data_IF_825315835930
#
_entry.id   IF_825315835930
#
_cell.length_a   1.000
_cell.length_b   1.000
_cell.length_c   1.000
_cell.angle_alpha   90.00
_cell.angle_beta   90.00
_cell.angle_gamma   90.00
#
_symmetry.space_group_name_H-M   'P 1'
#
loop_
_entity.id
_entity.type
_entity.pdbx_description
1 polymer ?
#
# COMPACT_ATOMS: atom_id res chain seq x y z
N UNK A 1 14.09 -9.54 18.05
CA UNK A 1 15.07 -9.17 17.34
C UNK A 1 16.18 -10.31 17.59
N UNK A 2 16.00 -11.34 18.19
CA UNK A 2 16.68 -12.28 18.75
C UNK A 2 16.14 -13.36 17.71
N UNK A 3 15.65 -13.68 17.20
CA UNK A 3 15.03 -14.29 15.57
C UNK A 3 15.56 -14.00 14.40
N UNK A 4 16.12 -12.52 14.28
CA UNK A 4 16.75 -12.59 12.97
C UNK A 4 18.38 -13.08 12.76
N UNK A 5 18.99 -13.08 13.81
CA UNK A 5 20.95 -14.24 13.80
C UNK A 5 20.25 -16.08 13.12
N UNK A 6 19.10 -16.17 13.20
CA UNK A 6 19.09 -17.95 13.33
C UNK A 6 18.59 -18.24 11.70
N UNK A 7 17.83 -16.67 11.21
CA UNK A 7 17.17 -17.21 9.64
C UNK A 7 18.13 -17.04 8.31
N UNK A 8 18.14 -17.86 7.68
CA UNK A 8 18.99 -17.46 6.27
C UNK A 8 19.23 -16.34 6.15
N UNK A 9 20.90 -15.84 5.56
CA UNK A 9 20.58 -14.22 5.11
C UNK A 9 19.69 -14.00 3.68
N UNK A 10 19.29 -14.43 3.11
CA UNK A 10 18.43 -14.89 1.25
C UNK A 10 16.72 -14.05 2.27
N UNK A 11 16.34 -14.61 3.16
CA UNK A 11 15.81 -14.26 4.09
C UNK A 11 15.25 -13.12 4.73
N UNK A 12 16.19 -12.89 5.31
CA UNK A 12 16.62 -11.72 5.95
C UNK A 12 16.54 -10.37 4.67
N UNK A 13 16.98 -10.46 3.60
CA UNK A 13 17.01 -9.57 2.26
C UNK A 13 15.09 -9.11 2.10
N UNK A 14 14.48 -9.70 1.90
CA UNK A 14 13.00 -10.09 2.30
C UNK A 14 12.63 -9.01 3.34
N UNK A 15 13.15 -9.31 4.15
CA UNK A 15 12.64 -8.40 5.31
C UNK A 15 11.78 -9.20 6.30
N UNK A 16 11.03 -9.80 7.25
CA UNK A 16 10.31 -9.90 8.33
C UNK A 16 9.32 -9.45 9.26
N UNK A 17 8.25 -9.67 8.60
CA UNK A 17 7.47 -8.83 9.27
C UNK A 17 6.42 -10.24 10.09
N UNK A 18 6.52 -9.67 11.40
CA UNK A 18 5.47 -9.85 12.22
C UNK A 18 4.74 -9.09 12.48
N UNK A 19 3.12 -9.35 12.36
CA UNK A 19 2.12 -8.39 13.16
C UNK A 19 0.83 -9.58 14.03
N UNK A 20 0.41 -8.92 14.81
CA UNK A 20 -0.46 -9.68 15.76
C UNK A 20 -1.67 -9.00 15.05
N UNK A 21 -2.70 -9.95 14.41
CA UNK A 21 -4.19 -9.85 13.45
C UNK A 21 -4.80 -11.30 13.79
N UNK A 22 -6.13 -10.79 13.70
CA UNK A 22 -7.34 -12.05 13.56
C UNK A 22 -6.88 -12.05 12.24
N UNK A 23 -7.35 -13.24 12.09
CA UNK A 23 -7.39 -13.41 10.04
C UNK A 23 -8.56 -13.53 9.60
N UNK A 24 -9.38 -12.58 9.79
CA UNK A 24 -10.72 -12.18 9.32
C UNK A 24 -10.78 -11.00 8.50
N UNK A 25 -10.92 -10.89 7.46
CA UNK A 25 -11.57 -9.18 6.52
C UNK A 25 -12.71 -9.18 7.67
N UNK A 26 -12.80 -8.09 7.96
CA UNK A 26 -14.45 -7.69 8.85
C UNK A 26 -14.72 -6.43 7.99
N UNK A 27 -14.12 -5.79 7.21
CA UNK A 27 -14.46 -5.14 5.73
C UNK A 27 -13.99 -5.10 4.76
N UNK A 28 -14.56 -4.66 3.44
CA UNK A 28 -14.33 -4.49 2.49
C UNK A 28 -14.26 -3.07 1.91
N UNK A 29 -13.59 -1.95 1.48
CA UNK A 29 -14.02 -0.86 0.83
C UNK A 29 -13.44 -0.87 -0.37
N UNK A 30 -14.16 -0.56 -1.33
CA UNK A 30 -13.59 -0.34 -2.60
C UNK A 30 -13.50 1.18 -2.87
N UNK A 31 -12.50 1.85 -3.78
CA UNK A 31 -12.54 2.81 -4.41
C UNK A 31 -12.64 2.91 -5.56
N UNK A 32 -13.02 3.84 -6.50
CA UNK A 32 -13.40 3.74 -7.89
C UNK A 32 -13.50 5.13 -8.71
N UNK A 33 -13.06 5.16 -9.69
CA UNK A 33 -13.04 6.53 -10.81
C UNK A 33 -13.82 6.27 -11.78
N UNK A 34 -15.21 6.87 -12.03
CA UNK A 34 -16.25 6.62 -13.03
C UNK A 34 -15.54 7.96 -14.25
N UNK A 35 -14.99 9.18 -13.61
CA UNK A 35 -14.55 9.92 -14.83
C UNK A 35 -13.68 9.10 -15.96
N UNK A 36 -14.47 9.75 -17.21
CA UNK A 36 -13.90 9.24 -18.30
C UNK A 36 -12.33 9.23 -19.03
N UNK A 37 -12.14 10.45 -18.38
CA UNK A 37 -10.63 10.71 -18.76
C UNK A 37 -9.25 9.51 -17.39
N UNK A 38 -8.54 9.72 -18.56
CA UNK A 38 -7.24 8.76 -17.87
C UNK A 38 -6.33 9.22 -16.89
N UNK A 39 -6.66 10.54 -16.20
CA UNK A 39 -6.14 11.34 -15.34
C UNK A 39 -6.42 10.14 -14.11
N UNK A 40 -7.47 9.44 -13.35
CA UNK A 40 -7.66 8.89 -12.38
C UNK A 40 -8.08 6.97 -12.63
N UNK A 41 -6.33 6.99 -12.94
CA UNK A 41 -5.71 5.50 -13.79
C UNK A 41 -6.14 4.52 -11.55
N UNK A 42 -5.84 3.18 -12.35
CA UNK A 42 -5.54 2.39 -10.52
C UNK A 42 -4.49 2.37 -9.67
N UNK A 43 -3.57 3.29 -10.59
CA UNK A 43 -1.96 3.37 -9.63
C UNK A 43 -2.14 4.98 -9.25
N UNK A 44 -3.20 5.84 -10.05
CA UNK A 44 -3.37 7.44 -9.21
C UNK A 44 -4.29 6.84 -8.03
N UNK A 45 -5.46 5.74 -7.74
CA UNK A 45 -6.25 5.36 -6.91
C UNK A 45 -5.51 4.92 -5.79
N UNK A 46 -4.98 4.20 -6.15
CA UNK A 46 -3.58 3.13 -5.19
C UNK A 46 -2.99 4.36 -4.12
N UNK A 47 -2.21 5.75 -4.89
CA UNK A 47 -1.52 6.27 -4.07
C UNK A 47 -2.09 7.19 -3.23
N UNK A 48 -3.81 7.30 -4.29
CA UNK A 48 -4.71 8.51 -3.57
C UNK A 48 -5.00 8.22 -2.03
N UNK A 49 -5.09 6.40 -1.88
CA UNK A 49 -5.60 5.79 -0.81
C UNK A 49 -5.14 5.70 0.14
N UNK A 50 -3.16 5.24 -0.33
CA UNK A 50 -1.86 5.07 0.61
C UNK A 50 -2.07 6.62 1.09
N UNK A 51 -1.87 7.86 0.59
CA UNK A 51 -1.67 9.03 1.34
C UNK A 51 -3.08 9.42 2.55
N UNK A 52 -4.47 9.27 1.73
CA UNK A 52 -5.59 9.85 2.25
C UNK A 52 -6.51 9.37 2.99
N UNK A 53 -6.79 7.59 2.80
CA UNK A 53 -7.27 6.67 3.53
C UNK A 53 -6.99 5.99 4.61
N UNK A 54 -5.72 5.60 4.30
CA UNK A 54 -5.15 4.02 5.05
C UNK A 54 -4.92 4.72 6.69
N UNK A 55 -3.85 5.84 6.57
CA UNK A 55 -3.68 6.31 7.91
C UNK A 55 -5.04 6.94 8.74
N UNK A 56 -6.16 7.76 7.90
CA UNK A 56 -7.22 8.01 9.03
C UNK A 56 -8.14 6.53 9.26
N UNK A 57 -7.93 5.63 8.62
CA UNK A 57 -8.67 4.21 8.81
C UNK A 57 -7.76 3.62 10.00
N UNK A 58 -6.48 3.46 9.74
CA UNK A 58 -5.54 3.02 11.22
C UNK A 58 -6.13 3.89 12.46
N UNK A 59 -6.21 5.06 12.18
CA UNK A 59 -6.32 5.32 13.70
C UNK A 59 -7.69 5.05 14.46
N UNK A 60 -8.63 4.19 13.77
CA UNK A 60 -9.78 3.91 14.02
C UNK A 60 -9.38 2.72 15.16
N UNK A 61 -9.93 2.80 16.14
CA UNK A 61 -9.53 1.56 17.73
C UNK A 61 -10.07 0.25 17.22
N UNK A 62 -9.49 -0.83 17.42
CA UNK A 62 -9.56 -1.59 16.46
C UNK A 62 -9.21 -2.52 15.35
N UNK A 63 -8.66 -1.38 14.75
CA UNK A 63 -8.41 -1.60 13.22
C UNK A 63 -6.61 -2.69 13.87
N UNK A 64 -6.51 -3.50 13.17
CA UNK A 64 -4.77 -3.97 13.13
C UNK A 64 -4.59 -3.85 12.09
N UNK A 65 -5.39 -3.52 10.68
CA UNK A 65 -4.26 -3.85 9.60
C UNK A 65 -5.45 -3.28 8.63
N UNK A 66 -5.09 -2.31 7.54
CA UNK A 66 -5.80 -2.03 6.18
C UNK A 66 -4.47 -2.14 5.21
N UNK A 67 -5.47 -3.27 4.23
CA UNK A 67 -4.43 -3.86 3.39
C UNK A 67 -5.11 -3.81 1.78
N UNK A 68 -4.02 -3.12 0.94
CA UNK A 68 -4.99 -2.74 -0.55
C UNK A 68 -4.20 -4.10 -1.45
N UNK A 69 -5.57 -4.46 -2.52
CA UNK A 69 -5.70 -5.87 -2.98
C UNK A 69 -4.72 -5.21 -4.02
N UNK A 70 -4.08 -6.06 -4.52
CA UNK A 70 -3.40 -5.61 -6.07
C UNK A 70 -2.08 -4.41 -6.17
N UNK A 71 -1.68 -4.06 -5.08
CA UNK A 71 -1.16 -2.96 -4.75
C UNK A 71 -0.55 -2.96 -6.00
N UNK A 72 -0.55 -1.04 -6.15
CA UNK A 72 0.60 -0.81 -7.47
C UNK A 72 0.80 0.53 -7.30
N UNK A 73 2.27 0.75 -6.41
CA UNK A 73 3.30 1.67 -6.07
C UNK A 73 3.44 2.36 -6.94
N UNK A 74 3.54 3.51 -7.21
CA UNK A 74 4.71 4.14 -8.69
C UNK A 74 6.21 3.78 -8.04
N UNK A 75 6.55 3.60 -8.95
CA UNK A 75 8.07 2.96 -9.27
C UNK A 75 8.70 3.87 -10.24
N UNK A 76 9.87 3.83 -10.36
CA UNK A 76 11.13 4.40 -11.55
C UNK A 76 11.12 3.17 -12.24
N UNK A 77 10.74 3.32 -13.20
CA UNK A 77 11.25 1.90 -14.05
C UNK A 77 12.14 2.19 -14.95
N UNK A 78 13.02 1.43 -15.09
CA UNK A 78 14.64 1.33 -16.30
C UNK A 78 14.71 0.01 -16.84
N UNK A 79 13.93 0.18 -18.00
CA UNK A 79 14.33 -0.53 -19.12
C UNK A 79 15.38 -0.37 -19.77
N UNK A 80 16.17 -1.73 -19.60
CA UNK A 80 17.45 -1.93 -20.04
C UNK A 80 17.30 -2.26 -21.29
N UNK A 81 18.65 -1.75 -21.72
CA UNK A 81 18.85 -2.48 -23.62
C UNK A 81 20.03 -3.33 -23.60
N UNK A 82 19.34 -4.48 -24.19
CA UNK A 82 20.94 -5.51 -23.86
C UNK A 82 22.03 -5.47 -24.78
N UNK A 83 21.75 -4.92 -26.16
CA UNK A 83 22.61 -4.56 -27.53
C UNK A 83 23.40 -3.45 -26.89
N UNK A 84 22.89 -2.67 -25.94
CA UNK A 84 24.01 -1.47 -25.62
C UNK A 84 24.99 -1.51 -24.46
N UNK A 85 24.52 -2.41 -23.48
CA UNK A 85 24.78 -3.04 -22.67
C UNK A 85 26.22 -3.85 -23.15
N UNK A 86 26.03 -4.67 -23.78
CA UNK A 86 26.92 -5.25 -24.63
C UNK A 86 28.07 -4.58 -25.34
N UNK A 87 27.96 -3.81 -26.36
CA UNK A 87 28.52 -2.35 -26.49
C UNK A 87 29.59 -1.96 -25.42
N UNK A 88 29.32 -1.63 -24.46
CA UNK A 88 29.66 -1.04 -23.40
C UNK A 88 30.31 -2.07 -22.22
N UNK A 89 30.56 -3.71 -22.46
CA UNK A 89 30.69 -4.43 -21.58
C UNK A 89 30.10 -4.52 -20.19
N UNK A 90 28.76 -4.31 -20.10
CA UNK A 90 27.94 -4.47 -18.72
C UNK A 90 26.92 -5.66 -18.65
N UNK A 91 26.80 -5.73 -17.23
CA UNK A 91 25.91 -6.60 -16.86
C UNK A 91 24.86 -5.98 -16.03
N UNK A 92 23.60 -6.31 -15.99
CA UNK A 92 22.00 -6.20 -15.15
C UNK A 92 22.95 -5.61 -13.68
N UNK A 93 24.02 -6.43 -12.91
CA UNK A 93 24.35 -5.92 -11.50
C UNK A 93 25.38 -5.09 -11.86
N UNK A 94 25.96 -4.04 -12.69
CA UNK A 94 26.45 -2.67 -12.69
C UNK A 94 25.44 -1.71 -12.63
N UNK A 95 24.73 -1.94 -13.01
CA UNK A 95 23.63 -1.25 -13.04
C UNK A 95 22.94 -1.10 -12.13
N UNK A 96 22.30 -2.13 -11.36
CA UNK A 96 21.87 -2.25 -9.81
C UNK A 96 22.94 -1.96 -8.48
N UNK A 97 24.30 -2.05 -9.16
CA UNK A 97 25.10 -1.58 -8.41
C UNK A 97 25.21 0.28 -7.90
N UNK A 98 25.33 0.69 -9.14
CA UNK A 98 25.50 2.26 -9.78
C UNK A 98 23.96 2.84 -9.07
N UNK A 99 22.68 2.21 -9.30
CA UNK A 99 21.82 2.70 -8.46
C UNK A 99 21.62 2.62 -7.06
N UNK A 100 22.42 1.64 -6.96
CA UNK A 100 22.34 1.56 -4.80
C UNK A 100 23.52 2.60 -4.40
N UNK A 101 24.65 2.64 -5.70
CA UNK A 101 25.71 3.75 -4.91
C UNK A 101 25.01 5.18 -4.72
N UNK A 102 23.98 5.38 -5.91
CA UNK A 102 23.96 6.68 -6.53
C UNK A 102 22.54 7.26 -5.81
N UNK A 103 21.53 6.09 -5.35
CA UNK A 103 20.12 6.61 -4.78
C UNK A 103 19.95 6.23 -3.50
N UNK A 104 20.39 6.77 -2.61
CA UNK A 104 20.24 6.26 -1.38
C UNK A 104 20.28 7.51 -0.51
N UNK A 105 19.34 7.83 0.77
CA UNK A 105 19.14 8.86 2.16
C UNK A 105 20.16 8.33 2.80
N UNK A 106 20.72 9.65 3.27
CA UNK A 106 21.92 9.58 4.01
C UNK A 106 21.42 10.45 4.92
N UNK A 107 21.45 11.32 6.40
CA UNK A 107 21.21 11.96 7.45
C UNK A 107 23.09 12.39 7.79
N UNK A 108 23.22 13.17 6.20
CA UNK A 108 24.81 13.61 6.63
C UNK A 108 25.43 14.65 8.04
N UNK A 109 24.47 14.56 8.49
CA UNK A 109 25.15 14.84 10.43
C UNK A 109 25.18 16.60 9.86
N UNK A 110 26.14 16.93 10.95
CA UNK A 110 26.01 18.57 11.28
C UNK A 110 27.66 18.75 11.06
N UNK A 111 28.37 19.99 10.82
CA UNK A 111 29.70 20.69 11.49
C UNK A 111 29.22 21.77 11.92
N UNK A 112 30.60 21.55 13.22
CA UNK A 112 30.41 22.56 14.59
C UNK A 112 29.48 21.58 15.79
N UNK A 113 29.41 20.53 15.79
CA UNK A 113 28.55 20.18 17.01
C UNK A 113 29.36 19.95 18.28
N UNK A 114 30.46 19.58 18.07
CA UNK A 114 31.70 19.79 18.86
C UNK A 114 32.85 20.85 18.58
N UNK A 115 32.88 21.47 18.24
CA UNK A 115 33.47 22.66 18.13
C UNK A 115 33.24 23.87 19.06
N UNK A 116 33.96 24.75 19.74
CA UNK A 116 33.93 25.88 20.12
C UNK A 116 33.20 27.05 18.97
N UNK A 117 32.58 26.68 17.77
CA UNK A 117 32.32 27.45 17.19
C UNK A 117 30.47 28.13 17.32
N UNK A 118 30.41 29.26 17.20
CA UNK A 118 28.70 29.41 17.79
C UNK A 118 27.78 29.27 16.60
N UNK A 119 28.37 28.09 15.60
CA UNK A 119 27.40 28.11 14.42
C UNK A 119 27.32 26.74 13.69
N UNK A 120 26.46 26.11 14.14
CA UNK A 120 25.87 24.66 13.47
C UNK A 120 25.60 25.00 11.66
N UNK A 121 26.21 24.33 11.05
CA UNK A 121 25.84 24.16 9.62
C UNK A 121 25.13 22.96 9.39
N UNK A 122 23.90 22.49 8.97
CA UNK A 122 23.58 21.28 8.31
C UNK A 122 23.93 20.84 7.13
N UNK A 123 24.47 19.87 7.02
CA UNK A 123 25.21 19.56 5.27
C UNK A 123 23.60 18.59 5.32
N UNK A 124 22.98 19.63 3.65
CA UNK A 124 22.10 18.94 2.97
C UNK A 124 22.34 17.94 1.62
N UNK A 125 22.13 16.90 1.90
CA UNK A 125 21.76 15.64 0.93
C UNK A 125 20.68 16.11 0.20
N UNK A 126 20.63 15.46 -1.22
CA UNK A 126 19.63 15.88 -1.96
C UNK A 126 18.73 14.89 -1.81
N UNK A 127 18.90 13.18 -1.18
CA UNK A 127 18.30 12.17 -0.95
C UNK A 127 18.16 11.48 -2.56
N UNK A 128 16.96 10.61 -2.31
CA UNK A 128 16.62 9.86 -3.27
C UNK A 128 16.15 10.41 -4.52
N UNK A 129 16.55 10.54 -5.62
CA UNK A 129 15.85 10.49 -6.78
C UNK A 129 14.09 10.36 -7.01
N UNK A 130 13.82 11.43 -7.51
CA UNK A 130 12.17 11.51 -7.37
C UNK A 130 12.08 11.68 -8.97
N UNK A 131 12.61 12.28 -10.20
CA UNK A 131 12.38 12.33 -11.16
C UNK A 131 12.80 11.66 -12.29
N UNK A 132 12.62 11.02 -13.42
CA UNK A 132 13.49 10.73 -14.57
C UNK A 132 14.59 11.27 -15.08
N UNK A 133 14.48 12.81 -14.88
CA UNK A 133 15.85 12.81 -15.61
C UNK A 133 17.08 13.02 -14.62
N UNK A 134 16.34 13.03 -13.03
CA UNK A 134 17.68 12.71 -12.51
C UNK A 134 18.24 11.38 -12.55
N UNK A 135 17.44 10.23 -12.56
CA UNK A 135 18.25 9.34 -13.12
C UNK A 135 19.04 8.88 -14.68
N UNK A 136 18.33 9.59 -15.37
CA UNK A 136 19.16 9.80 -16.66
C UNK A 136 20.59 10.05 -16.76
N UNK A 137 20.72 10.87 -15.48
CA UNK A 137 21.72 11.56 -15.85
C UNK A 137 22.81 10.56 -14.80
N UNK A 138 21.90 9.46 -14.05
CA UNK A 138 23.50 9.09 -13.35
C UNK A 138 24.41 8.19 -13.99
N UNK A 139 25.88 7.97 -12.96
CA UNK A 139 27.03 7.27 -14.16
C UNK A 139 26.77 6.17 -13.87
N UNK A 140 27.01 5.41 -15.16
CA UNK A 140 26.88 3.83 -14.62
C UNK A 140 28.43 3.56 -14.86
N UNK A 141 29.32 4.11 -15.77
CA UNK A 141 30.85 3.64 -15.92
C UNK A 141 31.11 4.74 -16.38
N UNK A 142 32.72 5.43 -15.75
CA UNK A 142 33.68 6.51 -16.33
C UNK A 142 35.08 4.97 -17.22
N UNK A 143 35.16 5.57 -18.45
CA UNK A 143 36.28 4.98 -19.14
C UNK A 143 37.30 5.78 -19.00
N UNK A 144 38.64 4.80 -18.92
CA UNK A 144 39.66 5.51 -18.59
C UNK A 144 40.55 6.53 -19.35
N UNK A 145 39.99 6.96 -20.71
CA UNK A 145 39.71 8.19 -21.94
C UNK A 145 39.37 9.20 -20.97
N UNK A 146 38.17 8.90 -19.75
CA UNK A 146 37.73 10.47 -19.12
C UNK A 146 36.02 10.47 -19.46
N UNK A 147 36.07 9.23 -20.53
CA UNK A 147 34.71 9.77 -21.31
C UNK A 147 33.56 8.93 -20.04
N UNK A 148 32.51 9.60 -19.41
CA UNK A 148 31.61 8.92 -18.64
C UNK A 148 29.82 8.51 -19.10
N UNK A 149 29.35 7.35 -19.22
CA UNK A 149 28.22 6.79 -19.34
C UNK A 149 27.11 6.60 -18.51
N UNK A 150 26.40 7.55 -18.94
CA UNK A 150 25.45 7.63 -18.41
C UNK A 150 23.87 6.25 -18.73
N UNK A 151 23.54 6.28 -17.87
CA UNK A 151 22.37 5.35 -17.65
C UNK A 151 21.39 5.66 -18.92
N UNK A 152 20.84 7.19 -18.92
CA UNK A 152 20.06 7.24 -20.69
C UNK A 152 20.82 6.51 -21.44
N UNK A 153 22.35 6.28 -21.70
CA UNK A 153 22.67 5.62 -22.56
C UNK A 153 22.50 4.45 -23.13
N UNK A 154 22.02 3.20 -21.86
CA UNK A 154 21.96 1.96 -22.04
C UNK A 154 20.63 1.76 -21.48
N UNK A 155 19.41 2.74 -21.20
CA UNK A 155 18.50 2.43 -20.58
C UNK A 155 17.26 3.51 -21.00
N UNK A 156 16.16 3.40 -21.05
CA UNK A 156 14.54 4.15 -20.85
C UNK A 156 14.41 4.00 -19.57
N UNK A 157 14.14 5.25 -18.84
CA UNK A 157 13.86 5.03 -17.54
C UNK A 157 11.94 6.27 -18.05
N UNK A 158 11.14 5.53 -16.97
CA UNK A 158 9.57 6.40 -17.00
C UNK A 158 8.84 5.76 -15.69
N UNK A 159 8.84 7.08 -15.08
CA UNK A 159 7.57 6.59 -13.66
C UNK A 159 6.65 5.66 -14.47
N UNK A 160 6.20 4.73 -13.47
CA UNK A 160 5.55 3.47 -13.53
C UNK A 160 4.82 2.97 -12.46
N UNK A 161 3.70 2.30 -12.77
CA UNK A 161 3.40 1.21 -11.57
C UNK A 161 4.19 0.15 -11.45
N UNK A 162 4.88 -0.40 -9.91
CA UNK A 162 5.94 -1.34 -9.27
C UNK A 162 5.01 -2.81 -10.08
N UNK A 163 3.72 -3.05 -9.87
CA UNK A 163 3.21 -4.35 -10.84
C UNK A 163 2.54 -4.13 -12.07
N UNK A 164 2.59 -4.87 -13.27
CA UNK A 164 1.58 -4.87 -14.03
C UNK A 164 0.64 -5.72 -14.18
N UNK A 165 0.82 -6.94 -13.33
CA UNK A 165 0.09 -8.28 -13.37
C UNK A 165 -1.00 -7.94 -12.78
N UNK A 166 -1.45 -6.97 -12.46
CA UNK A 166 -3.20 -7.10 -11.67
C UNK A 166 -3.23 -5.72 -12.25
N UNK A 167 -4.86 -5.92 -12.53
CA UNK A 167 -5.93 -4.99 -13.04
C UNK A 167 -7.07 -5.12 -12.18
N UNK A 168 -7.07 -4.21 -11.20
CA UNK A 168 -8.46 -3.80 -10.53
C UNK A 168 -9.39 -3.10 -10.73
N UNK A 169 -10.95 -4.05 -11.18
CA UNK A 169 -11.96 -3.09 -11.46
C UNK A 169 -13.01 -3.56 -10.66
N UNK A 170 -13.61 -2.13 -10.31
CA UNK A 170 -14.89 -1.70 -9.46
C UNK A 170 -16.23 -1.60 -10.47
N UNK A 171 -17.24 -2.33 -10.72
CA UNK A 171 -17.69 -2.00 -11.84
C UNK A 171 -18.07 -1.61 -13.01
N UNK A 172 -16.82 -2.58 -13.34
CA UNK A 172 -16.23 -2.23 -14.63
C UNK A 172 -15.12 -1.06 -15.29
N UNK A 173 -15.31 -0.06 -14.12
CA UNK A 173 -14.22 1.39 -13.95
C UNK A 173 -12.89 1.04 -12.82
N UNK A 174 -12.05 1.79 -13.23
CA UNK A 174 -10.41 1.16 -12.49
C UNK A 174 -11.17 1.58 -10.89
N UNK A 175 -10.35 0.91 -10.37
CA UNK A 175 -10.88 0.96 -8.92
C UNK A 175 -9.47 -0.25 -7.85
N UNK A 176 -9.30 0.39 -7.03
CA UNK A 176 -9.10 -0.68 -5.74
C UNK A 176 -10.15 -0.73 -4.91
N UNK A 177 -9.31 -2.08 -4.06
CA UNK A 177 -10.04 -2.32 -2.79
C UNK A 177 -9.14 -2.55 -1.73
N UNK A 178 -9.61 -2.24 -0.46
CA UNK A 178 -8.99 -2.11 0.61
C UNK A 178 -9.75 -3.00 1.52
N UNK A 179 -9.03 -3.96 2.10
CA UNK A 179 -9.39 -5.06 3.20
C UNK A 179 -8.84 -4.39 4.67
N UNK A 180 -10.33 -4.08 5.55
CA UNK A 180 -10.04 -4.17 6.85
C UNK A 180 -9.72 -5.25 7.64
N UNK A 181 -8.98 -5.55 8.63
CA UNK A 181 -8.68 -6.60 9.61
C UNK A 181 -8.47 -5.67 11.02
N UNK A 182 -9.16 -6.50 11.84
CA UNK A 182 -9.20 -6.19 13.12
C UNK A 182 -8.07 -6.76 14.08
N UNK A 183 -8.26 -6.39 15.12
CA UNK A 183 -7.30 -6.82 16.63
C UNK A 183 -8.04 -7.83 16.92
N UNK A 184 -6.71 -9.06 17.70
CA UNK A 184 -7.97 -9.89 18.44
C UNK A 184 -8.67 -9.24 19.82
N UNK A 185 -9.86 -9.64 19.76
CA UNK A 185 -10.87 -9.07 21.00
C UNK A 185 -11.46 -7.77 20.57
N UNK A 186 -11.51 -7.29 19.31
CA UNK A 186 -12.09 -5.71 19.56
C UNK A 186 -14.09 -6.24 18.92
N UNK A 187 -14.43 -5.30 18.83
CA UNK A 187 -16.17 -5.44 18.63
C UNK A 187 -16.12 -4.62 17.06
N UNK A 188 -16.37 -5.68 15.74
CA UNK A 188 -16.09 -5.45 14.50
C UNK A 188 -17.46 -4.85 14.26
N UNK A 189 -18.38 -4.46 14.92
CA UNK A 189 -20.02 -3.71 15.09
C UNK A 189 -19.05 -1.93 15.65
N UNK A 190 -18.62 -2.29 16.69
CA UNK A 190 -17.78 -0.96 17.15
C UNK A 190 -17.16 -0.27 15.83
N UNK A 191 -15.85 -0.97 15.27
CA UNK A 191 -14.78 -0.51 14.22
C UNK A 191 -16.32 -0.50 12.59
N UNK A 192 -17.28 -0.89 12.13
CA UNK A 192 -18.20 -0.59 11.31
C UNK A 192 -18.79 0.64 11.42
N UNK A 193 -19.10 1.35 12.63
CA UNK A 193 -19.39 2.64 12.60
C UNK A 193 -18.90 3.75 12.57
N UNK A 194 -17.32 3.53 13.64
CA UNK A 194 -16.63 4.56 12.96
C UNK A 194 -16.09 4.53 11.71
N UNK A 195 -15.60 3.54 11.25
CA UNK A 195 -14.67 3.42 9.90
C UNK A 195 -15.86 3.98 8.70
N UNK A 196 -17.12 3.93 9.03
CA UNK A 196 -18.15 4.70 8.02
C UNK A 196 -18.26 5.88 8.18
N UNK A 197 -18.26 6.16 9.59
CA UNK A 197 -18.43 8.18 10.17
C UNK A 197 -16.55 8.47 9.43
N UNK A 198 -15.69 7.86 9.22
CA UNK A 198 -14.38 8.34 9.13
C UNK A 198 -14.81 8.36 7.29
N UNK A 199 -14.88 7.03 6.40
CA UNK A 199 -15.53 7.43 5.17
C UNK A 199 -16.45 8.64 4.45
N UNK A 200 -17.33 8.87 5.54
CA UNK A 200 -18.36 9.86 4.89
C UNK A 200 -17.36 11.24 5.13
N UNK A 201 -17.15 11.17 6.18
CA UNK A 201 -16.39 12.70 6.22
C UNK A 201 -14.98 12.58 5.03
N UNK A 202 -14.17 12.16 5.15
CA UNK A 202 -12.86 11.36 3.72
C UNK A 202 -13.93 11.95 2.52
N UNK A 203 -15.10 11.28 2.04
CA UNK A 203 -15.95 11.42 0.75
C UNK A 203 -16.10 12.82 0.42
N UNK A 204 -16.28 13.38 1.37
CA UNK A 204 -16.48 15.39 1.58
C UNK A 204 -15.51 15.81 0.49
N UNK A 205 -13.94 15.08 0.53
CA UNK A 205 -13.06 15.54 -0.26
C UNK A 205 -12.37 14.84 -1.01
N UNK A 206 -13.16 14.13 -1.95
CA UNK A 206 -12.36 13.36 -2.65
C UNK A 206 -12.64 14.33 -4.00
N UNK A 207 -11.84 13.57 -5.01
CA UNK A 207 -11.60 14.40 -6.38
C UNK A 207 -12.97 14.47 -6.75
N UNK A 208 -13.06 15.03 -8.08
CA UNK A 208 -14.59 15.12 -8.48
C UNK A 208 -14.62 13.70 -9.35
N UNK A 209 -15.75 13.13 -9.20
CA UNK A 209 -15.47 11.19 -10.27
C UNK A 209 -14.48 10.01 -9.21
N UNK A 210 -14.55 10.07 -7.62
CA UNK A 210 -13.87 9.80 -7.06
C UNK A 210 -15.00 8.94 -6.19
N UNK A 211 -15.24 7.72 -6.13
CA UNK A 211 -16.20 7.19 -5.15
C UNK A 211 -15.51 5.90 -5.05
N UNK A 212 -16.57 5.60 -3.69
CA UNK A 212 -16.61 4.89 -2.46
C UNK A 212 -17.63 3.86 -2.82
N UNK A 213 -17.21 2.22 -2.33
CA UNK A 213 -18.64 1.17 -2.17
C UNK A 213 -17.87 0.41 -1.21
N UNK A 214 -18.83 -0.28 0.03
CA UNK A 214 -18.41 -0.98 1.03
C UNK A 214 -19.18 -2.12 0.10
N UNK A 215 -18.47 -2.80 -0.25
CA UNK A 215 -19.28 -4.36 -0.56
C UNK A 215 -19.06 -5.62 0.15
N UNK A 216 -18.07 -5.64 1.09
CA UNK A 216 -18.51 -6.68 2.30
C UNK A 216 -18.49 -5.89 3.56
N UNK A 217 -19.04 -6.78 4.92
CA UNK A 217 -19.38 -5.94 6.58
C UNK A 217 -19.66 -7.85 7.05
N UNK A 218 -18.43 -7.83 7.81
CA UNK A 218 -18.88 -8.84 8.52
C UNK A 218 -20.28 -8.76 9.40
N UNK A 219 -20.65 -7.65 10.06
CA UNK A 219 -21.47 -7.31 10.91
C UNK A 219 -22.90 -7.48 10.00
N UNK A 220 -23.16 -7.50 8.74
CA UNK A 220 -24.06 -7.89 7.93
C UNK A 220 -24.51 -9.37 8.35
N UNK A 221 -23.40 -10.27 8.26
CA UNK A 221 -23.51 -11.90 8.37
C UNK A 221 -23.76 -11.95 10.10
N UNK A 222 -23.43 -11.52 10.92
CA UNK A 222 -23.58 -11.74 11.99
C UNK A 222 -24.97 -10.80 12.30
N UNK A 223 -25.48 -9.77 12.02
CA UNK A 223 -26.99 -9.20 12.28
C UNK A 223 -28.03 -10.18 11.21
N UNK A 224 -27.22 -10.72 10.28
CA UNK A 224 -28.39 -11.77 9.89
C UNK A 224 -28.54 -13.14 10.52
N UNK A 225 -27.27 -13.66 10.98
CA UNK A 225 -27.45 -14.88 11.58
C UNK A 225 -28.28 -14.17 13.08
N UNK A 226 -28.09 -13.62 13.51
CA UNK A 226 -29.11 -13.16 14.89
C UNK A 226 -30.15 -12.96 14.46
N UNK A 227 -30.98 -12.32 13.55
CA UNK A 227 -32.23 -12.57 13.18
C UNK A 227 -32.62 -13.77 12.99
N UNK A 228 -31.48 -14.76 12.39
CA UNK A 228 -32.54 -15.98 12.04
C UNK A 228 -32.61 -16.42 13.03
N UNK A 229 -31.76 -16.66 14.47
CA UNK A 229 -32.07 -17.58 15.47
C UNK A 229 -33.36 -16.52 15.96
N UNK A 230 -33.37 -15.32 16.14
CA UNK A 230 -34.44 -14.63 16.87
C UNK A 230 -36.05 -15.41 16.23
N UNK A 231 -35.88 -15.48 14.52
CA UNK A 231 -37.02 -16.29 13.77
C UNK A 231 -37.07 -17.73 14.56
N UNK A 232 -36.19 -17.83 14.45
CA UNK A 232 -36.54 -19.57 14.65
C UNK A 232 -37.06 -19.72 16.26
N UNK A 233 -36.57 -18.85 16.96
CA UNK A 233 -36.92 -19.38 18.51
C UNK A 233 -38.39 -18.91 18.45
N UNK A 234 -38.70 -17.68 17.73
CA UNK A 234 -40.33 -17.42 17.61
C UNK A 234 -41.15 -18.14 17.07
N UNK A 235 -40.02 -18.97 15.88
CA UNK A 235 -41.34 -19.77 15.31
C UNK A 235 -41.58 -21.13 16.34
N UNK A 236 -40.28 -21.63 17.06
CA UNK A 236 -40.42 -22.81 18.12
C UNK A 236 -41.12 -22.23 19.22
N UNK A 237 -41.40 -21.14 19.56
CA UNK A 237 -42.29 -20.70 20.74
C UNK A 237 -44.01 -20.97 20.51
N UNK A 238 -44.09 -20.47 19.19
CA UNK A 238 -45.47 -20.62 18.51
C UNK A 238 -46.35 -22.02 18.36
N UNK A 239 -44.82 -22.48 17.76
CA UNK A 239 -45.60 -24.43 17.95
C UNK A 239 -45.92 -25.06 18.74
N UNK A 240 -44.46 -24.49 20.21
CA UNK A 240 -45.24 -25.02 21.27
C UNK A 240 -46.12 -24.81 21.46
N UNK A 241 -46.78 -23.12 21.58
CA UNK A 241 -47.77 -23.13 21.98
C UNK A 241 -48.97 -23.33 21.40
N UNK A 242 -49.32 -23.92 20.74
CA UNK A 242 -50.05 -24.21 19.76
C UNK A 242 -50.18 -25.82 20.00
N UNK A 243 -49.33 -26.33 20.00
CA UNK A 243 -49.32 -27.69 20.68
C UNK A 243 -49.94 -28.07 22.26
N UNK A 244 -49.11 -27.26 22.77
CA UNK A 244 -49.74 -27.17 24.49
C UNK A 244 -51.22 -26.42 24.09
N UNK A 245 -51.76 -25.67 23.55
CA UNK A 245 -53.18 -25.34 23.84
C UNK A 245 -53.89 -26.37 22.99
N UNK A 246 -53.71 -27.19 22.09
CA UNK A 246 -54.35 -28.33 21.87
C UNK A 246 -54.38 -29.67 22.73
N UNK A 247 -53.37 -30.22 23.08
CA UNK A 247 -53.50 -30.92 24.48
C UNK A 247 -53.87 -30.56 25.56
N UNK A 248 -54.23 -29.18 25.94
CA UNK A 248 -54.48 -29.26 27.21
C UNK A 248 -55.93 -28.60 27.26
#
# INVERSE_FOLDING_TARGET
>A
SKAIGEIPSEVNENGITVQPRQSGVIMTINLYSDHKDSAYDETFLQAYAQINMIRPLLRVDGIAQVSRLGARDYSMRVWLNPEKMALYNLVPQDVTKALNDQNFEIAPGKFGETSDEVFETVIKHKGRFSQPEEFNNMVIKTNKDGSVLYLKDIARIELGATNLSSDNKVNGFPGLTLNITQTSGSNAHEIDIQVRKVLEEMAKTFPEGIHYDVSYRLRDQIDESINQVKHTLFEAFILVFIIVFIFL
#
